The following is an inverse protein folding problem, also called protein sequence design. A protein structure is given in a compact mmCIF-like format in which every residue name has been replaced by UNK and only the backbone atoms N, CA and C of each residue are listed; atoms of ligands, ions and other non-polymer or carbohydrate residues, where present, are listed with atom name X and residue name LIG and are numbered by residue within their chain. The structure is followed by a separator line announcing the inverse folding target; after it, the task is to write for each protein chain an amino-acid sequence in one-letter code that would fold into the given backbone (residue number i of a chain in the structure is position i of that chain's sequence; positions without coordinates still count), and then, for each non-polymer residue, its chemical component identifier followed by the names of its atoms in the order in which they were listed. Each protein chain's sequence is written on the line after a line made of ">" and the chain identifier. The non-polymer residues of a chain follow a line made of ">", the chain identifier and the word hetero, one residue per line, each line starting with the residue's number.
data_IF_268808976471
#
_entry.id   IF_268808976471
#
_cell.length_a   1.000
_cell.length_b   1.000
_cell.length_c   1.000
_cell.angle_alpha   90.00
_cell.angle_beta   90.00
_cell.angle_gamma   90.00
#
_symmetry.space_group_name_H-M   'P 1'
#
loop_
_entity.id
_entity.type
_entity.pdbx_description
1 polymer ?
#
# COMPACT_ATOMS: atom_id res chain seq x y z
N UNK A 1 5.98 12.31 -27.10
CA UNK A 1 5.72 11.34 -25.85
C UNK A 1 5.90 12.14 -25.06
N UNK A 2 5.51 12.82 -24.26
CA UNK A 2 6.53 13.82 -23.06
C UNK A 2 5.99 12.56 -22.04
N UNK A 3 7.39 12.72 -21.18
CA UNK A 3 7.95 11.38 -19.94
C UNK A 3 7.35 12.81 -18.71
N UNK A 4 6.23 11.73 -18.65
CA UNK A 4 5.62 13.31 -17.60
C UNK A 4 5.98 12.53 -16.31
N UNK A 5 6.76 13.21 -15.80
CA UNK A 5 7.71 13.10 -14.50
C UNK A 5 6.28 12.46 -13.54
N UNK A 6 6.64 11.53 -12.36
CA UNK A 6 5.72 11.50 -11.62
C UNK A 6 5.49 13.08 -10.93
N UNK A 7 3.65 12.80 -10.53
CA UNK A 7 3.79 14.06 -9.53
C UNK A 7 4.18 13.76 -8.11
N UNK A 8 4.80 15.01 -7.82
CA UNK A 8 4.97 14.68 -6.45
C UNK A 8 3.35 14.62 -5.30
N UNK A 9 2.96 14.71 -5.11
CA UNK A 9 1.42 14.84 -5.28
C UNK A 9 0.09 13.74 -5.60
N UNK A 10 -0.47 13.18 -5.51
CA UNK A 10 -1.53 12.06 -5.91
C UNK A 10 -2.29 13.33 -6.84
N UNK A 11 -2.75 13.17 -8.03
CA UNK A 11 -3.60 13.82 -9.55
C UNK A 11 -4.95 13.45 -9.58
N UNK A 12 -6.12 13.92 -9.94
CA UNK A 12 -7.10 13.02 -11.20
C UNK A 12 -6.26 12.64 -11.96
N UNK A 13 -5.50 12.43 -12.37
CA UNK A 13 -4.65 11.72 -14.33
C UNK A 13 -4.44 10.47 -13.32
N UNK A 14 -4.68 10.43 -11.95
CA UNK A 14 -3.96 8.84 -11.61
C UNK A 14 -4.86 8.34 -11.24
N UNK A 15 -6.54 8.66 -11.32
CA UNK A 15 -7.77 8.00 -11.07
C UNK A 15 -8.46 6.86 -11.75
N UNK A 16 -8.12 5.52 -10.93
CA UNK A 16 -8.75 4.72 -11.72
C UNK A 16 -10.09 4.81 -11.94
N UNK A 17 -11.00 5.73 -11.34
CA UNK A 17 -12.48 5.95 -10.94
C UNK A 17 -13.22 5.50 -9.96
N UNK A 18 -12.47 4.49 -9.30
CA UNK A 18 -12.92 3.75 -8.13
C UNK A 18 -12.59 4.44 -6.75
N UNK A 19 -13.43 4.91 -5.93
CA UNK A 19 -13.35 5.73 -5.11
C UNK A 19 -11.92 5.69 -3.82
N UNK A 20 -12.55 3.78 -3.54
CA UNK A 20 -11.84 2.61 -2.44
C UNK A 20 -10.14 2.77 -3.16
N UNK A 21 -10.27 2.38 -4.29
CA UNK A 21 -8.93 2.39 -4.71
C UNK A 21 -8.26 3.70 -4.93
N UNK A 22 -8.84 5.06 -5.11
CA UNK A 22 -8.35 6.21 -5.31
C UNK A 22 -7.80 6.28 -3.92
N UNK A 23 -8.66 6.20 -2.79
CA UNK A 23 -8.25 6.30 -1.84
C UNK A 23 -6.94 5.71 -1.40
N UNK A 24 -6.77 4.78 -1.45
CA UNK A 24 -5.56 3.68 -1.26
C UNK A 24 -4.32 4.59 -1.98
N UNK A 25 -4.39 4.41 -3.08
CA UNK A 25 -3.59 5.33 -3.60
C UNK A 25 -3.02 6.69 -3.23
N UNK A 26 -4.18 7.81 -2.70
CA UNK A 26 -3.91 8.93 -2.27
C UNK A 26 -2.63 8.49 -1.05
N UNK A 27 -3.39 7.34 -0.33
CA UNK A 27 -2.39 7.25 1.24
C UNK A 27 -0.82 6.99 0.70
N UNK A 28 -0.86 6.44 -0.72
CA UNK A 28 0.46 5.88 -0.70
C UNK A 28 1.71 7.45 -1.00
N UNK A 29 1.00 8.65 -1.53
CA UNK A 29 1.56 9.81 -1.69
C UNK A 29 1.50 10.61 -0.38
N UNK A 30 0.75 10.29 0.93
CA UNK A 30 0.74 11.17 1.57
C UNK A 30 1.49 10.25 2.89
N UNK A 31 1.93 9.24 2.97
CA UNK A 31 3.16 8.49 3.70
C UNK A 31 4.36 9.09 3.10
N UNK A 32 4.87 8.49 1.91
CA UNK A 32 6.34 8.83 1.27
C UNK A 32 6.47 10.74 1.76
N UNK A 33 5.25 10.92 1.32
CA UNK A 33 5.76 12.62 1.49
C UNK A 33 6.11 13.23 3.10
N UNK A 34 5.35 11.95 3.69
CA UNK A 34 5.75 11.97 5.54
C UNK A 34 7.14 11.62 5.61
N UNK A 35 7.47 10.89 5.09
CA UNK A 35 8.32 10.25 5.45
C UNK A 35 10.01 11.48 4.79
N UNK A 36 9.60 11.84 3.30
CA UNK A 36 10.52 12.57 2.72
C UNK A 36 10.40 13.95 3.67
N UNK A 37 9.78 14.60 4.07
CA UNK A 37 9.92 15.59 4.72
C UNK A 37 10.03 15.50 6.08
N UNK A 38 10.19 14.74 6.79
CA UNK A 38 10.60 14.35 8.28
C UNK A 38 12.01 14.29 8.34
N UNK A 39 12.66 13.33 7.16
CA UNK A 39 13.97 13.48 6.79
C UNK A 39 14.78 14.72 6.78
N UNK A 40 13.97 15.49 5.57
CA UNK A 40 14.65 16.70 5.41
C UNK A 40 14.31 18.04 6.72
N UNK A 41 12.97 18.07 7.55
CA UNK A 41 13.23 18.66 8.64
C UNK A 41 13.85 18.16 10.17
N UNK A 42 14.05 17.10 10.00
CA UNK A 42 14.89 16.25 11.03
C UNK A 42 14.64 16.40 12.23
N UNK A 43 13.32 16.01 12.53
CA UNK A 43 12.37 16.55 14.23
C UNK A 43 13.28 15.63 14.91
N UNK A 44 13.32 15.39 16.58
CA UNK A 44 13.42 15.02 17.43
C UNK A 44 13.06 13.69 17.26
N UNK A 45 11.86 13.31 16.70
CA UNK A 45 11.15 12.51 16.81
C UNK A 45 11.46 11.49 15.54
N UNK A 46 12.06 11.55 14.30
CA UNK A 46 12.47 11.08 13.58
C UNK A 46 12.69 10.15 13.45
N UNK A 47 13.29 9.28 14.06
CA UNK A 47 12.79 7.50 14.16
C UNK A 47 11.45 6.93 14.26
N UNK A 48 11.19 7.61 15.32
CA UNK A 48 9.39 7.13 15.55
C UNK A 48 8.81 7.35 14.44
N UNK A 49 8.84 8.81 13.84
CA UNK A 49 8.22 8.75 12.66
C UNK A 49 8.31 7.96 11.41
N UNK A 50 9.53 7.47 10.67
CA UNK A 50 10.32 6.91 9.92
C UNK A 50 9.67 5.30 10.77
N UNK A 51 9.66 4.93 11.45
CA UNK A 51 9.15 3.17 11.80
C UNK A 51 7.85 3.13 11.32
N UNK A 52 6.94 4.01 12.35
CA UNK A 52 5.53 3.94 12.42
C UNK A 52 4.92 4.16 10.78
N UNK A 53 5.98 4.74 9.56
CA UNK A 53 5.28 5.19 8.05
C UNK A 53 5.77 3.99 7.23
N UNK A 54 6.83 3.24 7.89
CA UNK A 54 7.17 1.95 7.54
C UNK A 54 5.95 0.64 7.48
N UNK A 55 5.48 0.79 8.91
CA UNK A 55 4.50 0.04 9.31
C UNK A 55 3.07 -0.04 8.57
N UNK A 56 2.91 1.28 8.30
CA UNK A 56 1.97 1.90 7.83
C UNK A 56 1.90 1.32 6.33
N UNK A 57 3.49 1.84 5.87
CA UNK A 57 3.56 1.04 4.12
C UNK A 57 3.30 0.36 4.11
N UNK A 58 3.85 -0.93 5.19
CA UNK A 58 3.61 -2.59 4.70
C UNK A 58 2.12 -2.93 5.14
N UNK A 59 1.14 -2.62 5.47
CA UNK A 59 -0.04 -2.64 6.03
C UNK A 59 -0.86 -2.44 4.88
N UNK A 60 -0.41 -1.09 4.31
CA UNK A 60 -1.44 -0.30 3.26
C UNK A 60 -1.13 -0.99 1.90
N UNK A 61 0.35 -1.57 1.42
CA UNK A 61 0.39 -2.33 0.67
C UNK A 61 -0.05 -4.02 0.21
N UNK A 62 0.49 -4.62 1.41
CA UNK A 62 -0.90 -5.53 1.65
C UNK A 62 -2.31 -5.79 1.36
N UNK A 63 -2.95 -4.86 2.08
CA UNK A 63 -4.76 -4.69 2.08
C UNK A 63 -5.01 -3.82 0.64
N UNK A 64 -4.51 -3.64 -0.12
CA UNK A 64 -4.39 -2.52 -1.11
C UNK A 64 -4.35 -3.42 -2.49
N UNK A 65 -2.91 -4.22 -2.23
CA UNK A 65 -2.65 -5.13 -3.63
C UNK A 65 -4.12 -6.58 -3.36
N UNK A 66 -4.31 -6.19 -2.18
CA UNK A 66 -5.77 -7.76 -1.92
C UNK A 66 -7.19 -7.25 -2.19
N UNK A 67 -7.30 -5.84 -2.20
CA UNK A 67 -8.44 -4.98 -2.57
C UNK A 67 -8.27 -5.33 -3.74
N UNK A 68 -7.56 -4.81 -4.73
CA UNK A 68 -7.43 -4.94 -6.49
C UNK A 68 -7.37 -6.33 -6.85
N UNK A 69 -6.88 -7.40 -6.59
CA UNK A 69 -6.76 -8.36 -6.70
C UNK A 69 -8.35 -9.18 -6.66
N UNK A 70 -8.79 -9.05 -5.68
CA UNK A 70 -9.79 -9.79 -5.43
C UNK A 70 -10.80 -8.87 -6.22
N UNK A 71 -10.82 -7.93 -6.22
CA UNK A 71 -11.83 -6.95 -7.36
C UNK A 71 -11.37 -7.01 -8.79
N UNK A 72 -10.31 -7.77 -9.25
CA UNK A 72 -10.27 -8.39 -10.59
C UNK A 72 -10.58 -9.56 -10.78
N UNK A 73 -10.39 -10.26 -9.60
CA UNK A 73 -10.96 -11.83 -9.49
C UNK A 73 -12.06 -11.65 -9.46
N UNK A 74 -13.07 -10.98 -9.05
CA UNK A 74 -14.52 -10.96 -9.38
C UNK A 74 -15.19 -10.24 -10.29
N UNK A 75 -14.42 -9.34 -11.02
CA UNK A 75 -14.77 -8.87 -12.69
C UNK A 75 -14.20 -10.14 -13.44
N UNK A 76 -13.32 -11.13 -13.65
CA UNK A 76 -12.36 -11.82 -13.94
C UNK A 76 -11.52 -11.41 -15.09
N UNK A 77 -10.90 -10.55 -14.97
CA UNK A 77 -10.11 -9.74 -15.42
C UNK A 77 -8.64 -10.64 -15.75
N UNK A 78 -8.93 -10.54 -16.92
CA UNK A 78 -7.85 -11.23 -17.93
C UNK A 78 -6.27 -11.88 -17.32
N UNK A 79 -5.79 -10.13 -16.67
CA UNK A 79 -4.59 -10.70 -16.64
C UNK A 79 -4.22 -9.93 -15.14
N UNK A 80 -4.72 -10.57 -14.03
CA UNK A 80 -4.94 -10.77 -12.42
C UNK A 80 -4.02 -11.18 -12.45
N UNK A 81 -3.01 -12.62 -12.95
CA UNK A 81 -1.99 -13.25 -12.83
C UNK A 81 -0.63 -12.07 -13.16
N UNK A 82 -0.41 -11.68 -14.25
CA UNK A 82 0.60 -10.52 -14.58
C UNK A 82 0.84 -9.32 -13.94
N UNK A 83 -0.78 -9.36 -13.11
CA UNK A 83 -0.99 -7.69 -11.93
C UNK A 83 -0.17 -8.25 -10.38
N UNK A 84 -0.30 -9.43 -10.40
CA UNK A 84 -0.06 -10.10 -8.77
C UNK A 84 1.46 -10.01 -9.14
N UNK A 85 1.74 -10.95 -10.37
CA UNK A 85 3.15 -11.05 -10.16
C UNK A 85 4.27 -9.69 -9.87
N UNK A 86 3.62 -9.09 -10.36
CA UNK A 86 3.95 -7.43 -10.16
C UNK A 86 4.30 -6.73 -8.42
N UNK A 87 3.24 -7.19 -7.64
CA UNK A 87 2.82 -6.88 -6.47
C UNK A 87 3.39 -7.54 -5.66
N UNK A 88 4.00 -8.89 -6.59
CA UNK A 88 5.26 -9.69 -5.45
C UNK A 88 6.66 -9.34 -5.67
N UNK A 89 6.48 -9.09 -7.13
CA UNK A 89 7.77 -8.36 -6.83
C UNK A 89 8.19 -7.14 -6.16
N UNK A 90 7.21 -6.46 -5.99
CA UNK A 90 7.51 -5.01 -5.26
C UNK A 90 7.18 -5.12 -4.02
N UNK A 91 6.34 -6.45 -3.18
CA UNK A 91 6.49 -6.44 -1.87
C UNK A 91 7.89 -6.95 -1.63
N UNK A 92 8.31 -8.06 -2.46
CA UNK A 92 9.77 -8.28 -2.13
C UNK A 92 10.87 -7.36 -1.82
N UNK A 93 11.11 -6.52 -3.18
CA UNK A 93 11.90 -5.39 -3.07
C UNK A 93 11.59 -4.64 -1.96
N UNK A 94 10.48 -3.86 -1.40
CA UNK A 94 10.40 -3.23 -0.41
C UNK A 94 10.86 -3.95 0.76
N UNK A 95 10.74 -4.73 1.08
CA UNK A 95 10.92 -5.91 2.27
C UNK A 95 12.41 -6.14 2.61
N UNK A 96 13.25 -5.98 1.24
CA UNK A 96 14.60 -6.04 1.40
C UNK A 96 15.17 -4.43 1.89
N UNK A 97 14.43 -3.71 1.60
CA UNK A 97 15.04 -2.54 2.33
C UNK A 97 14.80 -2.36 3.40
N UNK A 98 13.47 -2.69 3.99
CA UNK A 98 13.00 -2.56 4.93
C UNK A 98 13.86 -3.28 6.53
N UNK A 99 14.32 -4.80 5.91
CA UNK A 99 15.06 -4.97 6.96
C UNK A 99 16.44 -4.81 6.86
N UNK A 100 16.97 -4.11 5.74
CA UNK A 100 18.14 -3.22 5.12
C UNK A 100 17.88 -2.02 6.56
N UNK A 101 17.02 -1.42 6.91
CA UNK A 101 16.64 -0.23 7.91
C UNK A 101 16.54 -1.02 9.36
N UNK A 102 15.75 -1.91 9.61
CA UNK A 102 15.61 -2.55 10.83
C UNK A 102 17.14 -3.11 11.36
N UNK A 103 18.01 -3.33 10.24
CA UNK A 103 19.61 -3.79 11.24
C UNK A 103 20.56 -3.06 11.54
N UNK A 104 20.46 -1.65 10.94
CA UNK A 104 21.04 -0.70 10.62
C UNK A 104 21.11 0.24 11.87
N UNK A 105 21.93 0.58 12.82
CA UNK A 105 21.88 1.27 14.18
C UNK A 105 22.03 2.55 14.07
N UNK A 106 23.27 2.86 13.27
CA UNK A 106 23.63 4.30 12.51
C UNK A 106 22.54 5.04 12.49
N UNK A 107 22.11 6.46 13.14
CA UNK A 107 20.98 7.09 12.59
C UNK A 107 21.01 8.02 11.47
N UNK A 108 22.50 8.00 10.60
CA UNK A 108 22.19 9.13 9.45
C UNK A 108 22.41 8.04 8.23
N UNK A 109 22.59 6.56 8.23
CA UNK A 109 22.79 5.45 7.18
C UNK A 109 21.32 4.88 7.51
N UNK A 110 20.71 4.81 8.66
CA UNK A 110 19.31 4.37 8.66
C UNK A 110 18.38 5.02 8.07
N UNK A 111 18.62 6.71 7.97
CA UNK A 111 17.71 8.36 7.16
C UNK A 111 17.96 7.96 5.99
N UNK A 112 19.52 7.37 5.32
CA UNK A 112 19.73 7.53 3.75
C UNK A 112 18.72 6.36 3.70
N UNK A 113 18.52 4.85 4.44
CA UNK A 113 17.70 3.26 3.68
C UNK A 113 16.34 4.04 3.42
N UNK A 114 16.19 5.02 4.80
CA UNK A 114 14.42 5.24 4.46
C UNK A 114 14.21 5.97 3.98
N UNK A 115 15.04 7.21 3.28
CA UNK A 115 14.64 8.26 2.04
C UNK A 115 14.95 7.13 0.88
N UNK A 116 15.49 6.27 0.89
CA UNK A 116 15.61 5.49 -0.75
C UNK A 116 14.11 3.94 -0.41
N UNK A 117 13.74 4.07 0.40
CA UNK A 117 12.73 3.52 0.58
C UNK A 117 11.45 4.28 -0.04
N UNK A 118 11.29 5.40 0.62
CA UNK A 118 10.16 6.40 0.05
C UNK A 118 10.63 6.65 -1.26
N UNK A 119 11.52 7.07 -1.85
CA UNK A 119 11.93 6.87 -3.59
C UNK A 119 11.47 5.73 -4.20
N UNK A 120 11.50 4.60 -3.64
CA UNK A 120 11.62 3.53 -4.39
C UNK A 120 9.77 3.08 -4.00
N UNK A 121 9.30 3.77 -3.12
CA UNK A 121 7.99 3.14 -2.66
C UNK A 121 7.12 4.22 -4.16
N UNK A 122 7.35 5.84 -4.12
CA UNK A 122 6.75 6.82 -4.62
C UNK A 122 6.83 6.57 -6.33
N UNK A 123 8.29 6.14 -6.75
CA UNK A 123 8.56 5.43 -8.13
C UNK A 123 7.50 4.65 -8.56
N UNK A 124 7.35 3.50 -7.93
CA UNK A 124 6.87 2.53 -7.99
C UNK A 124 5.41 2.43 -8.38
N UNK A 125 4.70 3.30 -7.22
CA UNK A 125 3.19 3.44 -7.16
C UNK A 125 2.79 4.20 -8.33
N UNK A 126 3.31 5.14 -8.40
CA UNK A 126 3.40 6.18 -9.69
C UNK A 126 3.44 5.52 -10.90
N UNK A 127 4.21 4.62 -11.38
CA UNK A 127 4.87 4.22 -12.72
C UNK A 127 3.59 2.92 -12.75
N UNK A 128 3.55 2.02 -12.00
CA UNK A 128 2.38 1.09 -11.50
C UNK A 128 0.85 1.69 -11.71
N UNK A 129 0.33 2.65 -11.01
CA UNK A 129 -0.69 3.25 -11.13
C UNK A 129 -0.97 3.58 -12.45
N UNK A 130 0.09 4.64 -13.65
CA UNK A 130 -0.11 4.64 -14.62
C UNK A 130 -0.52 4.30 -15.86
N UNK A 131 0.19 2.81 -15.58
CA UNK A 131 1.07 2.28 -17.10
C UNK A 131 -0.08 0.56 -16.57
N UNK A 132 -0.19 0.06 -15.43
CA UNK A 132 -0.64 -0.61 -15.08
C UNK A 132 -2.08 -1.20 -14.61
N UNK A 133 -2.86 -0.02 -14.01
CA UNK A 133 -3.95 -0.41 -12.78
C UNK A 133 -4.96 0.91 -13.70
N UNK A 134 -4.50 1.72 -14.60
CA UNK A 134 -5.14 2.50 -15.41
C UNK A 134 -5.94 1.47 -16.79
N UNK A 135 -5.27 0.22 -17.07
CA UNK A 135 -5.29 -1.07 -17.95
C UNK A 135 -6.95 -1.39 -17.19
N UNK A 136 -6.90 -1.27 -15.93
CA UNK A 136 -8.46 -2.52 -15.29
C UNK A 136 -9.68 -1.33 -15.04
N UNK A 137 -8.98 -0.43 -15.41
CA UNK A 137 -10.32 1.01 -15.59
C UNK A 137 -11.94 0.73 -16.17
N UNK A 138 -11.85 0.13 -17.13
CA UNK A 138 -13.19 0.15 -17.82
C UNK A 138 -13.50 -1.74 -17.39
N UNK A 139 -12.58 -2.44 -16.80
CA UNK A 139 -13.26 -4.07 -16.77
C UNK A 139 -13.50 -4.20 -15.16
N UNK A 140 -13.09 -3.00 -14.17
CA UNK A 140 -13.79 -3.43 -12.70
C UNK A 140 -15.01 -2.12 -12.61
N UNK A 141 -15.68 -2.38 -11.59
CA UNK A 141 -16.53 -1.55 -10.69
C UNK A 141 -16.94 -1.36 -9.73
N UNK A 142 -17.65 -0.13 -9.21
CA UNK A 142 -17.43 -0.17 -7.35
C UNK A 142 -17.77 -1.83 -6.52
N UNK A 143 -18.62 -1.75 -7.78
CA UNK A 143 -19.68 -3.35 -7.04
C UNK A 143 -18.36 -4.26 -6.85
N UNK A 144 -17.76 -4.84 -7.50
CA UNK A 144 -16.47 -5.60 -7.59
C UNK A 144 -15.35 -5.33 -6.07
N UNK A 145 -15.54 -4.27 -5.84
CA UNK A 145 -14.41 -3.90 -4.50
C UNK A 145 -14.84 -3.66 -3.70
N UNK A 146 -14.25 -4.61 -3.02
CA UNK A 146 -14.27 -4.26 -1.86
C UNK A 146 -14.00 -3.03 -0.77
N UNK A 147 -15.46 -2.21 0.20
CA UNK A 147 -15.72 -1.07 0.62
C UNK A 147 -15.05 -1.16 1.63
N UNK A 148 -14.52 -2.10 2.46
CA UNK A 148 -14.36 -2.18 3.95
C UNK A 148 -12.69 -0.93 4.28
N UNK A 149 -13.16 -0.38 5.43
CA UNK A 149 -11.54 0.28 5.76
C UNK A 149 -10.39 -0.54 5.37
N UNK A 150 -9.08 0.17 4.91
CA UNK A 150 -7.64 -1.06 4.37
C UNK A 150 -7.06 -1.94 5.99
N UNK A 151 -7.42 -1.46 6.51
CA UNK A 151 -7.03 -1.90 7.80
C UNK A 151 -7.45 -3.26 8.34
N UNK A 152 -8.83 -3.76 7.46
CA UNK A 152 -9.59 -5.27 7.53
C UNK A 152 -8.52 -6.04 6.44
N UNK A 153 -8.63 -5.64 5.60
CA UNK A 153 -7.71 -5.99 4.32
C UNK A 153 -6.27 -6.52 4.59
N UNK A 154 -5.47 -5.58 5.20
CA UNK A 154 -4.12 -5.23 5.49
C UNK A 154 -4.21 -6.77 6.53
N UNK A 155 -5.05 -6.80 7.55
CA UNK A 155 -5.21 -8.26 8.74
C UNK A 155 -5.43 -9.42 7.91
N UNK A 156 -6.22 -9.24 7.11
CA UNK A 156 -6.56 -10.81 6.20
C UNK A 156 -5.46 -11.18 4.89
N UNK A 157 -4.62 -10.02 4.39
CA UNK A 157 -3.46 -10.56 3.64
C UNK A 157 -2.75 -10.46 4.80
N UNK A 158 -1.93 -10.40 5.72
CA UNK A 158 -1.40 -11.13 7.01
C UNK A 158 -1.83 -12.32 6.92
N UNK A 159 -3.05 -12.67 7.08
CA UNK A 159 -3.83 -13.74 7.73
C UNK A 159 -3.32 -15.39 6.92
N UNK A 160 -3.36 -14.40 5.42
CA UNK A 160 -3.71 -15.62 4.03
C UNK A 160 -2.46 -16.23 3.74
N UNK A 161 -1.37 -15.54 4.98
CA UNK A 161 0.01 -16.58 4.89
C UNK A 161 0.05 -17.78 5.95
N UNK A 162 -1.31 -18.28 6.43
CA UNK A 162 -1.47 -19.59 6.94
C UNK A 162 -3.01 -19.42 7.62
N UNK A 163 -3.68 -20.51 6.80
CA UNK A 163 -5.32 -20.54 7.03
C UNK A 163 -5.69 -20.62 8.44
N UNK A 164 -5.97 -19.92 9.03
CA UNK A 164 -7.23 -20.09 9.96
C UNK A 164 -8.01 -18.88 10.22
N UNK A 165 -9.41 -19.01 10.28
CA UNK A 165 -10.40 -18.04 10.84
C UNK A 165 -10.28 -17.56 12.03
N UNK A 166 -9.72 -16.35 11.60
CA UNK A 166 -9.88 -15.16 13.12
C UNK A 166 -11.52 -14.61 12.65
N UNK A 167 -12.52 -14.93 13.15
CA UNK A 167 -13.99 -14.67 13.26
C UNK A 167 -13.85 -13.88 14.33
N UNK A 168 -14.03 -12.63 14.05
CA UNK A 168 -14.24 -11.45 15.01
C UNK A 168 -15.79 -11.53 15.37
N UNK A 169 -16.64 -12.39 14.87
CA UNK A 169 -17.66 -12.78 15.38
C UNK A 169 -17.88 -13.43 17.04
N UNK A 170 -16.89 -14.54 17.08
CA UNK A 170 -16.39 -15.16 18.25
C UNK A 170 -16.30 -14.08 19.38
N UNK A 171 -15.57 -13.22 19.21
CA UNK A 171 -15.55 -11.70 20.27
C UNK A 171 -16.53 -11.05 21.05
N UNK A 172 -17.99 -11.15 20.19
CA UNK A 172 -18.92 -10.59 20.50
C UNK A 172 -19.51 -11.15 22.12
N UNK A 173 -19.65 -10.10 23.33
CA UNK A 173 -20.57 -11.42 24.55
C UNK A 173 -21.51 -11.19 23.97
N UNK A 174 -21.95 -12.74 23.85
CA UNK A 174 -23.61 -12.78 24.20
C UNK A 174 -24.58 -12.58 25.41
N UNK A 175 -24.45 -10.73 25.80
CA UNK A 175 -25.42 -10.88 26.69
C UNK A 175 -25.56 -9.34 27.09
N UNK A 176 -26.66 -8.91 26.31
CA UNK A 176 -27.17 -8.05 26.64
C UNK A 176 -28.46 -8.37 27.92
N UNK A 177 -28.88 -7.69 28.93
CA UNK A 177 -29.68 -8.14 29.65
C UNK A 177 -31.04 -7.80 29.77
N UNK A 178 -32.18 -8.44 29.16
CA UNK A 178 -33.59 -7.75 29.51
C UNK A 178 -33.93 -8.19 31.02
#
# INVERSE_FOLDING_TARGET
>A
MTDQACPVEWTPDLSVGIEAIDDDHKTFFVVVDLMQSAIRENPQNLEAILRSSITILQEYVNGHFLREERAMEAAGYAKLEEHRALHEEFKAKAQQIIETFNKITDHDEQNKVAQKLAEVVHSWICDHIAKVDMAYKDSLKAEHVDSRPLAFLSQEADEGGDDNDFDLLSMIPEDGPH
#
